data_IF_304011683503
#
_entry.id   IF_304011683503
#
_cell.length_a   1.000
_cell.length_b   1.000
_cell.length_c   1.000
_cell.angle_alpha   90.00
_cell.angle_beta   90.00
_cell.angle_gamma   90.00
#
_symmetry.space_group_name_H-M   'P 1'
#
loop_
_entity.id
_entity.type
_entity.pdbx_description
1 polymer ?
#
# COMPACT_ATOMS: atom_id res chain seq x y z
N UNK A 1 51.04 9.75 21.34
CA UNK A 1 49.79 8.74 22.50
C UNK A 1 48.30 9.97 22.14
N UNK A 2 48.42 10.24 20.75
CA UNK A 2 46.84 11.24 20.69
C UNK A 2 46.39 11.01 19.58
N UNK A 3 47.08 10.09 18.62
CA UNK A 3 45.87 9.66 17.72
C UNK A 3 44.45 8.61 18.17
N UNK A 4 44.66 8.00 19.69
CA UNK A 4 43.25 7.20 20.40
C UNK A 4 42.11 7.78 20.42
N UNK A 5 42.47 9.16 20.54
CA UNK A 5 41.07 9.85 21.59
C UNK A 5 40.22 10.68 19.91
N UNK A 6 41.13 10.69 18.57
CA UNK A 6 40.53 11.55 17.62
C UNK A 6 39.54 10.32 16.85
N UNK A 7 40.29 8.77 17.36
CA UNK A 7 39.74 7.15 16.47
C UNK A 7 38.04 7.21 17.34
N UNK A 8 37.95 7.73 18.44
CA UNK A 8 36.37 7.24 18.96
C UNK A 8 35.04 9.00 18.43
N UNK A 9 35.87 9.78 18.13
CA UNK A 9 35.26 11.12 17.20
C UNK A 9 35.31 10.54 16.29
N UNK A 10 35.44 9.74 15.35
CA UNK A 10 35.63 8.90 13.93
C UNK A 10 34.20 8.62 13.58
N UNK A 11 33.14 9.50 13.71
CA UNK A 11 31.65 8.71 13.15
C UNK A 11 31.74 8.49 12.26
N UNK A 12 32.32 7.26 11.51
CA UNK A 12 32.28 6.61 9.96
C UNK A 12 30.57 6.84 9.96
N UNK A 13 30.08 7.47 9.47
CA UNK A 13 28.19 6.85 9.43
C UNK A 13 28.11 6.55 7.91
N UNK A 14 27.32 5.26 8.03
CA UNK A 14 27.46 4.17 6.95
C UNK A 14 26.27 4.57 6.66
N UNK A 15 26.19 5.85 5.17
CA UNK A 15 25.17 5.92 4.75
C UNK A 15 24.32 4.76 3.52
N UNK A 16 25.26 3.72 3.92
CA UNK A 16 24.68 2.40 3.10
C UNK A 16 23.37 2.19 3.92
N UNK A 17 23.55 1.88 5.71
CA UNK A 17 22.85 1.66 6.33
C UNK A 17 21.60 2.49 6.88
N UNK A 18 21.78 4.19 6.53
CA UNK A 18 21.09 5.59 7.11
C UNK A 18 19.48 5.23 6.64
N UNK A 19 19.59 4.90 5.06
CA UNK A 19 17.96 4.53 4.52
C UNK A 19 16.86 3.55 5.38
N UNK A 20 17.94 2.60 5.90
CA UNK A 20 16.52 1.66 6.88
C UNK A 20 16.78 1.96 7.95
N UNK A 21 17.22 3.11 8.87
CA UNK A 21 16.87 3.14 10.44
C UNK A 21 15.74 4.13 10.13
N UNK A 22 15.50 4.84 9.74
CA UNK A 22 14.04 5.46 9.79
C UNK A 22 12.82 4.17 9.84
N UNK A 23 12.53 3.39 8.70
CA UNK A 23 12.18 2.11 8.31
C UNK A 23 12.12 1.23 9.69
N UNK A 24 13.41 1.06 10.24
CA UNK A 24 13.93 -0.04 11.46
C UNK A 24 12.85 0.32 12.79
N UNK A 25 13.17 1.80 12.96
CA UNK A 25 12.39 2.56 13.94
C UNK A 25 10.82 2.34 13.67
N UNK A 26 9.82 2.66 13.12
CA UNK A 26 8.95 2.67 12.42
C UNK A 26 8.44 1.01 12.76
N UNK A 27 8.98 0.10 12.08
CA UNK A 27 8.66 -1.07 12.21
C UNK A 27 8.55 -1.80 13.37
N UNK A 28 9.47 -0.98 14.57
CA UNK A 28 9.80 -1.27 15.99
C UNK A 28 8.46 -0.95 16.89
N UNK A 29 8.15 0.31 16.20
CA UNK A 29 7.03 1.04 17.15
C UNK A 29 5.39 0.38 16.72
N UNK A 30 5.60 -0.14 15.64
CA UNK A 30 4.47 -0.39 15.00
C UNK A 30 4.08 -1.90 15.85
N UNK A 31 4.95 -2.87 15.82
CA UNK A 31 5.09 -4.00 16.57
C UNK A 31 5.20 -4.08 17.96
N UNK A 32 5.78 -2.80 18.59
CA UNK A 32 5.12 -2.54 19.95
C UNK A 32 3.59 -2.23 19.89
N UNK A 33 3.47 -1.18 18.92
CA UNK A 33 1.67 -1.06 19.29
C UNK A 33 0.84 -2.48 19.18
N UNK A 34 1.64 -3.16 18.33
CA UNK A 34 0.81 -4.53 18.01
C UNK A 34 0.64 -5.67 18.75
N UNK A 35 1.50 -5.78 19.66
CA UNK A 35 1.84 -6.63 20.99
C UNK A 35 0.68 -6.05 22.39
N UNK A 36 0.93 -4.77 22.09
CA UNK A 36 -0.16 -4.40 22.98
C UNK A 36 -1.17 -4.39 23.32
N UNK A 37 -1.96 -4.09 21.86
CA UNK A 37 -3.07 -4.35 20.89
C UNK A 37 -3.34 -5.88 21.85
N UNK A 38 -2.60 -6.98 21.28
CA UNK A 38 -2.70 -8.40 21.30
C UNK A 38 -2.93 -8.50 23.08
N UNK A 39 -2.10 -8.21 23.78
CA UNK A 39 -2.20 -8.27 25.38
C UNK A 39 -3.13 -7.49 25.69
N UNK A 40 -3.69 -6.56 25.70
CA UNK A 40 -5.01 -5.75 25.93
C UNK A 40 -6.03 -6.19 25.67
N UNK A 41 -6.16 -6.76 24.06
CA UNK A 41 -7.41 -6.97 23.87
C UNK A 41 -7.67 -8.55 22.90
N UNK A 42 -6.89 -9.31 23.82
CA UNK A 42 -6.81 -10.03 22.97
C UNK A 42 -8.26 -11.20 23.24
N UNK A 43 -8.62 -11.32 24.56
CA UNK A 43 -10.55 -11.68 24.38
C UNK A 43 -11.23 -11.65 23.61
N UNK A 44 -11.28 -10.38 22.77
CA UNK A 44 -12.31 -10.05 21.57
C UNK A 44 -11.35 -10.47 20.35
N UNK A 45 -9.65 -10.66 20.26
CA UNK A 45 -9.70 -10.44 19.28
C UNK A 45 -9.20 -12.15 18.69
N UNK A 46 -9.13 -13.22 19.75
CA UNK A 46 -9.11 -14.44 19.58
C UNK A 46 -10.10 -15.04 18.80
N UNK A 47 -11.78 -14.34 19.56
CA UNK A 47 -12.88 -15.54 19.07
C UNK A 47 -12.44 -14.55 17.44
N UNK A 48 -12.52 -13.48 17.43
CA UNK A 48 -12.88 -13.02 16.11
C UNK A 48 -11.80 -13.13 14.92
N UNK A 49 -10.56 -13.86 15.28
CA UNK A 49 -9.64 -14.61 14.60
C UNK A 49 -10.31 -16.14 13.84
N UNK A 50 -10.87 -16.68 15.32
CA UNK A 50 -11.35 -18.19 14.82
C UNK A 50 -12.87 -17.90 14.04
N UNK A 51 -13.17 -16.97 14.50
CA UNK A 51 -14.45 -16.57 13.37
C UNK A 51 -14.19 -16.03 11.76
N UNK A 52 -13.56 -15.12 11.68
CA UNK A 52 -12.46 -14.61 10.21
C UNK A 52 -11.91 -16.40 9.68
N UNK A 53 -11.11 -17.20 10.21
CA UNK A 53 -10.97 -18.58 9.63
C UNK A 53 -12.13 -19.40 9.50
N UNK A 54 -13.05 -19.47 10.14
CA UNK A 54 -14.28 -20.06 9.57
C UNK A 54 -14.83 -19.56 8.19
N UNK A 55 -14.62 -17.95 8.43
CA UNK A 55 -15.31 -17.62 7.29
C UNK A 55 -15.01 -17.58 5.85
N UNK A 56 -13.21 -17.53 6.29
CA UNK A 56 -12.50 -17.86 4.80
C UNK A 56 -12.51 -19.70 4.31
N UNK A 57 -13.08 -20.49 5.04
CA UNK A 57 -13.03 -21.39 4.91
C UNK A 57 -13.92 -21.78 4.44
N UNK A 58 -15.21 -21.05 4.32
CA UNK A 58 -16.36 -21.35 3.80
C UNK A 58 -17.25 -21.91 4.94
N UNK A 59 -17.16 -22.18 5.91
CA UNK A 59 -17.76 -23.09 6.88
C UNK A 59 -19.25 -22.25 7.30
N UNK A 60 -18.77 -20.86 7.43
CA UNK A 60 -19.88 -20.14 8.39
C UNK A 60 -20.08 -18.70 7.69
N UNK A 61 -21.00 -17.83 6.91
CA UNK A 61 -21.11 -17.21 6.46
C UNK A 61 -21.01 -16.52 4.99
N UNK A 62 -21.95 -15.64 4.43
CA UNK A 62 -21.80 -15.20 3.27
C UNK A 62 -20.45 -14.41 3.06
N UNK A 63 -19.45 -15.46 2.73
CA UNK A 63 -18.00 -14.75 2.27
C UNK A 63 -18.09 -14.10 0.71
N UNK A 64 -17.84 -12.74 0.59
CA UNK A 64 -17.68 -12.81 -1.37
C UNK A 64 -16.77 -12.50 -2.09
N UNK A 65 -16.72 -14.06 -2.23
CA UNK A 65 -14.95 -14.34 -2.30
C UNK A 65 -14.84 -14.06 -4.07
N UNK A 66 -16.09 -13.50 -4.85
CA UNK A 66 -15.40 -12.71 -6.03
C UNK A 66 -14.87 -11.64 -5.65
N UNK A 67 -14.97 -10.99 -4.61
CA UNK A 67 -14.74 -9.43 -4.43
C UNK A 67 -13.26 -9.67 -3.51
N UNK A 68 -13.01 -10.67 -2.78
CA UNK A 68 -11.36 -10.96 -2.47
C UNK A 68 -10.41 -11.84 -3.51
N UNK A 69 -11.06 -12.27 -4.19
CA UNK A 69 -9.97 -12.68 -4.94
C UNK A 69 -9.73 -11.93 -5.86
N UNK A 70 -10.87 -10.98 -6.72
CA UNK A 70 -10.88 -9.77 -7.31
C UNK A 70 -9.90 -8.67 -7.29
N UNK A 71 -10.37 -7.87 -5.22
CA UNK A 71 -8.95 -7.22 -4.95
C UNK A 71 -7.78 -7.96 -4.89
N UNK A 72 -7.66 -9.10 -4.90
CA UNK A 72 -6.34 -9.73 -4.69
C UNK A 72 -5.28 -9.71 -5.62
N UNK A 73 -5.99 -10.18 -6.92
CA UNK A 73 -5.64 -10.10 -8.19
C UNK A 73 -5.80 -8.94 -8.98
N UNK A 74 -6.08 -7.76 -8.55
CA UNK A 74 -6.09 -6.39 -9.15
C UNK A 74 -5.02 -5.96 -8.39
N UNK A 75 -4.94 -6.14 -7.15
CA UNK A 75 -3.65 -5.51 -7.20
C UNK A 75 -2.44 -5.71 -6.79
N UNK A 76 -2.02 -7.19 -7.12
CA UNK A 76 -1.01 -7.80 -7.59
C UNK A 76 -0.56 -7.64 -9.23
N UNK A 77 -2.01 -7.61 -9.92
CA UNK A 77 -1.43 -6.82 -11.38
C UNK A 77 -1.15 -5.42 -11.07
N UNK A 78 -1.80 -4.52 -10.05
CA UNK A 78 -1.43 -3.18 -10.56
C UNK A 78 -0.16 -3.36 -10.09
N UNK A 79 0.55 -3.63 -8.99
CA UNK A 79 2.25 -3.78 -8.37
C UNK A 79 2.71 -4.03 -10.03
N UNK A 80 2.32 -5.43 -10.21
CA UNK A 80 3.47 -6.25 -11.81
C UNK A 80 3.44 -5.11 -12.79
N UNK A 81 2.47 -4.54 -13.46
CA UNK A 81 2.23 -3.96 -14.22
C UNK A 81 2.92 -2.60 -14.26
N UNK A 82 2.22 -1.78 -13.33
CA UNK A 82 3.02 -0.65 -13.36
C UNK A 82 4.79 -0.52 -13.26
N UNK A 83 5.36 -1.80 -12.38
CA UNK A 83 7.37 -2.41 -12.78
C UNK A 83 7.14 -2.23 -13.94
N UNK A 84 5.92 -3.13 -15.08
CA UNK A 84 6.70 -3.19 -16.07
C UNK A 84 6.29 -2.05 -16.81
N UNK A 85 5.22 -1.09 -16.54
CA UNK A 85 5.37 0.18 -17.52
C UNK A 85 6.11 1.17 -17.21
N UNK A 86 6.78 1.12 -16.00
CA UNK A 86 8.06 2.28 -15.43
C UNK A 86 9.05 1.83 -16.54
N UNK A 87 9.52 0.44 -16.70
CA UNK A 87 10.57 0.11 -17.85
C UNK A 87 10.13 0.96 -19.02
N UNK A 88 9.15 0.79 -19.24
CA UNK A 88 8.70 1.60 -20.79
C UNK A 88 9.03 3.14 -20.44
N UNK A 89 8.40 3.93 -19.40
CA UNK A 89 8.10 5.23 -18.90
C UNK A 89 8.76 5.58 -17.88
N UNK A 90 10.58 5.32 -17.83
CA UNK A 90 11.17 5.87 -16.76
C UNK A 90 11.03 7.13 -16.32
N UNK A 91 10.89 7.21 -14.95
CA UNK A 91 10.65 8.48 -14.00
C UNK A 91 10.13 9.35 -14.53
N UNK A 92 9.15 9.10 -15.50
CA UNK A 92 8.27 10.21 -15.36
C UNK A 92 6.53 10.15 -14.83
N UNK A 93 7.06 9.24 -14.09
CA UNK A 93 5.24 8.83 -13.04
C UNK A 93 3.95 8.64 -13.68
N UNK A 94 4.13 8.39 -15.39
CA UNK A 94 3.16 8.02 -15.90
C UNK A 94 2.39 6.74 -15.97
N UNK A 95 3.54 5.85 -15.38
CA UNK A 95 3.38 4.50 -14.86
C UNK A 95 2.11 4.13 -13.90
N UNK A 96 2.54 4.69 -13.06
CA UNK A 96 1.56 5.37 -11.90
C UNK A 96 0.50 5.71 -11.95
N UNK A 97 0.10 7.14 -12.98
CA UNK A 97 -0.92 7.73 -13.24
C UNK A 97 -1.88 6.58 -13.96
N UNK A 98 -2.16 6.11 -14.85
CA UNK A 98 -1.96 4.99 -15.82
C UNK A 98 -2.73 4.07 -15.15
N UNK A 99 -1.53 3.08 -14.38
CA UNK A 99 -2.22 2.35 -13.39
C UNK A 99 -3.23 2.28 -12.73
N UNK A 100 -3.25 3.74 -11.88
CA UNK A 100 -3.35 4.04 -10.61
C UNK A 100 -5.17 4.10 -11.27
N UNK A 101 -5.40 5.20 -12.31
CA UNK A 101 -6.61 5.06 -12.92
C UNK A 101 -7.06 4.19 -13.20
N UNK A 102 -6.64 3.09 -14.06
CA UNK A 102 -7.02 1.80 -14.37
C UNK A 102 -7.61 0.75 -12.83
N UNK A 103 -6.68 0.49 -12.19
CA UNK A 103 -7.08 0.50 -10.70
C UNK A 103 -7.92 0.55 -9.93
N UNK A 104 -8.47 2.19 -9.61
CA UNK A 104 -9.56 2.72 -9.02
C UNK A 104 -10.39 2.61 -9.89
N UNK A 105 -10.31 2.02 -11.26
CA UNK A 105 -11.89 1.73 -11.88
C UNK A 105 -12.32 0.55 -12.36
N UNK A 106 -11.10 -0.64 -12.12
CA UNK A 106 -11.38 -2.27 -12.04
C UNK A 106 -12.27 -2.32 -10.75
N UNK A 107 -11.53 -1.59 -9.28
CA UNK A 107 -11.49 -2.01 -8.12
C UNK A 107 -13.39 -1.21 -8.16
N UNK A 108 -13.08 0.34 -8.52
CA UNK A 108 -15.01 0.39 -7.82
C UNK A 108 -16.15 -0.49 -9.43
N UNK A 109 -15.43 -1.16 -10.08
CA UNK A 109 -16.59 -2.17 -10.94
C UNK A 109 -17.11 -3.30 -9.90
N UNK A 110 -15.68 -3.81 -9.18
CA UNK A 110 -15.67 -5.19 -8.40
C UNK A 110 -16.43 -4.90 -7.58
N UNK A 111 -16.59 -3.37 -6.33
CA UNK A 111 -17.26 -3.96 -5.50
C UNK A 111 -18.84 -2.82 -5.84
N UNK A 112 -19.00 -2.55 -7.02
CA UNK A 112 -20.58 -1.81 -7.29
C UNK A 112 -21.34 -2.95 -7.51
N UNK A 113 -22.79 -3.11 -6.24
CA UNK A 113 -23.84 -3.85 -6.84
C UNK A 113 -24.43 -4.12 -8.29
N UNK A 114 -24.84 -2.87 -8.07
CA UNK A 114 -25.57 -2.36 -9.44
C UNK A 114 -25.22 -1.24 -9.98
N UNK A 115 -25.04 -1.44 -11.17
CA UNK A 115 -24.48 -0.42 -12.38
C UNK A 115 -25.61 0.81 -12.65
N UNK A 116 -25.67 1.87 -12.40
CA UNK A 116 -26.57 2.88 -13.24
C UNK A 116 -25.50 3.73 -13.89
N UNK A 117 -26.45 4.20 -14.65
CA UNK A 117 -25.72 4.94 -15.21
C UNK A 117 -24.83 6.86 -15.03
N UNK A 118 -25.70 6.90 -13.86
CA UNK A 118 -25.35 8.25 -12.55
C UNK A 118 -24.08 7.53 -12.15
N UNK A 119 -24.02 6.11 -11.55
CA UNK A 119 -23.25 5.41 -10.60
C UNK A 119 -21.68 5.47 -11.71
N UNK A 120 -21.82 5.04 -13.07
CA UNK A 120 -20.53 4.63 -13.61
C UNK A 120 -19.71 6.09 -14.23
N UNK A 121 -20.75 6.97 -14.15
CA UNK A 121 -19.97 8.55 -14.37
C UNK A 121 -19.36 8.55 -13.33
N UNK A 122 -20.10 8.44 -11.97
CA UNK A 122 -19.49 8.62 -11.66
C UNK A 122 -18.08 8.11 -10.37
N UNK A 123 -18.23 6.99 -11.14
CA UNK A 123 -16.53 5.62 -11.03
C UNK A 123 -15.94 5.88 -12.21
N UNK A 124 -16.37 6.60 -13.40
CA UNK A 124 -15.01 7.29 -14.53
C UNK A 124 -14.75 8.37 -13.66
N UNK A 125 -15.20 9.38 -13.67
CA UNK A 125 -14.74 10.89 -13.06
C UNK A 125 -13.90 10.32 -11.51
N UNK A 126 -14.67 9.72 -10.36
CA UNK A 126 -13.30 9.37 -9.24
C UNK A 126 -11.97 8.99 -9.91
N UNK A 127 -11.94 7.54 -11.07
CA UNK A 127 -10.91 6.90 -11.60
C UNK A 127 -10.09 7.84 -12.49
N UNK A 128 -10.35 8.84 -12.78
CA UNK A 128 -10.00 10.39 -13.12
C UNK A 128 -9.31 10.91 -12.42
N UNK A 129 -10.05 11.70 -11.68
CA UNK A 129 -9.69 12.66 -10.73
C UNK A 129 -8.48 12.75 -9.83
N UNK A 130 -8.87 11.50 -8.73
CA UNK A 130 -8.12 10.87 -7.38
C UNK A 130 -6.87 10.82 -8.09
N UNK A 131 -6.29 9.70 -9.02
CA UNK A 131 -4.94 9.42 -9.48
C UNK A 131 -4.19 10.62 -9.90
N UNK A 132 -5.12 11.78 -10.91
CA UNK A 132 -4.69 12.58 -11.32
C UNK A 132 -4.27 13.68 -10.46
N UNK A 133 -4.92 13.99 -9.45
CA UNK A 133 -4.49 14.72 -8.41
C UNK A 133 -3.26 14.47 -7.28
N UNK A 134 -3.50 12.97 -6.74
CA UNK A 134 -2.18 12.49 -6.59
C UNK A 134 -1.12 12.56 -6.85
N UNK A 135 -0.95 12.41 -8.42
CA UNK A 135 0.03 12.43 -9.54
C UNK A 135 0.88 13.65 -9.30
N UNK A 136 0.06 14.44 -9.03
CA UNK A 136 0.28 16.26 -9.41
C UNK A 136 0.56 16.66 -8.22
N UNK A 137 0.29 16.45 -7.21
CA UNK A 137 0.60 16.56 -5.72
C UNK A 137 2.16 15.84 -5.49
N UNK A 138 2.22 14.62 -6.05
CA UNK A 138 3.15 14.40 -5.71
C UNK A 138 4.67 14.72 -6.23
N UNK A 139 4.34 13.99 -8.23
CA UNK A 139 5.50 14.34 -8.94
C UNK A 139 5.88 16.03 -9.07
N UNK A 140 4.76 16.71 -8.98
CA UNK A 140 5.22 18.29 -9.43
C UNK A 140 5.00 18.51 -8.14
N UNK A 141 4.16 19.03 -7.08
CA UNK A 141 4.59 19.65 -6.05
C UNK A 141 5.39 19.31 -5.47
N UNK A 142 5.76 18.06 -4.86
CA UNK A 142 6.85 17.40 -4.17
C UNK A 142 7.82 17.24 -4.66
N UNK A 143 8.52 16.76 -6.05
CA UNK A 143 9.34 16.56 -7.29
C UNK A 143 9.52 15.13 -6.56
N UNK A 144 8.85 13.99 -6.04
CA UNK A 144 8.68 12.29 -5.85
C UNK A 144 8.97 12.01 -7.29
N UNK A 145 10.04 11.35 -6.92
CA UNK A 145 10.24 10.18 -8.54
C UNK A 145 9.35 9.04 -8.17
N UNK A 146 8.03 9.09 -8.47
CA UNK A 146 7.22 8.07 -8.38
C UNK A 146 7.74 6.94 -9.69
N UNK A 147 7.47 6.04 -9.61
CA UNK A 147 7.82 4.52 -10.77
C UNK A 147 6.88 4.92 -11.55
#
# INVERSE_FOLDING_TARGET
MESQWLSMLDVTIDFDQSHLFFPRIITWILVILLAMIVVTRYRLLVPGLKRAGRVLVGREGEFDHKRFFGTLALTTAYFYLMSVLSDVFPNTGYSFLIMSVAFVFLLSLLYVDHLTRRLFVILVLNALIAPTLAWYVLAQLFRITLP
#
